data_IF_363738556629
#
_entry.id   IF_363738556629
#
_cell.length_a   1.000
_cell.length_b   1.000
_cell.length_c   1.000
_cell.angle_alpha   90.00
_cell.angle_beta   90.00
_cell.angle_gamma   90.00
#
_symmetry.space_group_name_H-M   'P 1'
#
loop_
_entity.id
_entity.type
_entity.pdbx_description
1 polymer ?
#
# COMPACT_ATOMS: atom_id res chain seq x y z
N UNK A 1 -17.15 -0.43 3.36
CA UNK A 1 -15.45 0.34 4.28
C UNK A 1 -14.81 0.84 3.39
N UNK A 2 -14.29 1.69 3.66
CA UNK A 2 -12.97 2.56 2.69
C UNK A 2 -12.42 1.67 2.40
N UNK A 3 -11.55 0.73 2.74
CA UNK A 3 -10.66 -0.13 2.69
C UNK A 3 -10.89 -1.05 1.53
N UNK A 4 -12.63 -1.71 1.27
CA UNK A 4 -12.82 -2.11 0.26
C UNK A 4 -13.04 -1.35 -1.35
N UNK A 5 -13.71 0.13 -0.70
CA UNK A 5 -13.55 0.82 -1.95
C UNK A 5 -12.74 1.23 -2.25
N UNK A 6 -11.10 1.39 -2.04
CA UNK A 6 -9.98 1.57 -2.09
C UNK A 6 -9.44 0.66 -3.12
N UNK A 7 -9.18 -1.01 -2.43
CA UNK A 7 -9.18 -2.07 -3.06
C UNK A 7 -9.91 -2.43 -4.59
N UNK A 8 -11.20 -1.58 -4.84
CA UNK A 8 -12.11 -1.47 -6.26
C UNK A 8 -11.23 -0.65 -7.02
N UNK A 9 -10.41 0.88 -6.62
CA UNK A 9 -10.22 1.79 -7.28
C UNK A 9 -8.73 1.45 -8.11
N UNK A 10 -8.29 0.62 -6.98
CA UNK A 10 -6.96 0.35 -6.70
C UNK A 10 -6.98 -0.65 -8.11
N UNK A 11 -7.70 -1.61 -8.10
CA UNK A 11 -8.02 -2.52 -9.79
C UNK A 11 -8.44 -1.83 -10.95
N UNK A 12 -8.46 -0.61 -10.54
CA UNK A 12 -9.08 0.07 -12.07
C UNK A 12 -7.91 1.03 -12.20
N UNK A 13 -6.52 0.41 -11.67
CA UNK A 13 -5.79 1.53 -11.71
C UNK A 13 -5.50 3.17 -11.48
N UNK A 14 -6.61 3.14 -10.30
CA UNK A 14 -6.48 4.53 -9.17
C UNK A 14 -5.20 4.52 -8.10
N UNK A 15 -4.05 5.34 -8.30
CA UNK A 15 -2.90 5.25 -7.72
C UNK A 15 -3.28 5.73 -6.63
N UNK A 16 -4.16 7.05 -6.45
CA UNK A 16 -4.71 7.51 -5.00
C UNK A 16 -4.94 6.88 -4.26
N UNK A 17 -5.80 5.94 -4.19
CA UNK A 17 -6.18 4.65 -3.64
C UNK A 17 -5.52 4.03 -3.02
N UNK A 18 -4.60 3.79 -3.48
CA UNK A 18 -2.99 2.67 -3.26
C UNK A 18 -2.36 4.09 -1.94
N UNK A 19 -2.12 5.11 -1.79
CA UNK A 19 -1.94 6.46 -0.90
C UNK A 19 -3.16 6.47 0.05
N UNK A 20 -4.10 6.64 -0.07
CA UNK A 20 -5.38 6.31 1.10
C UNK A 20 -5.16 5.37 1.94
N UNK A 21 -5.47 4.38 1.41
CA UNK A 21 -4.38 2.54 2.26
C UNK A 21 -3.47 2.72 3.02
N UNK A 22 -2.51 3.74 2.43
CA UNK A 22 -0.86 3.65 3.13
C UNK A 22 -1.51 4.62 4.11
N UNK A 23 -2.08 5.33 4.59
CA UNK A 23 -2.40 6.26 4.78
C UNK A 23 -3.50 5.60 6.28
N UNK A 24 -4.78 4.70 6.10
CA UNK A 24 -5.39 4.30 6.81
C UNK A 24 -4.80 2.92 7.84
N UNK A 25 -3.83 2.30 7.04
CA UNK A 25 -3.19 0.95 7.59
C UNK A 25 -1.78 2.17 8.85
N UNK A 26 -1.13 3.01 8.11
CA UNK A 26 -0.24 3.63 8.98
C UNK A 26 -0.58 4.17 10.17
N UNK A 27 -2.41 5.12 10.35
CA UNK A 27 -2.63 5.95 11.22
C UNK A 27 -3.51 4.88 11.98
N UNK A 28 -3.83 3.75 12.01
CA UNK A 28 -4.78 2.35 12.14
C UNK A 28 -6.29 2.74 12.26
N UNK A 29 -6.67 3.90 11.18
CA UNK A 29 -7.98 4.21 10.86
C UNK A 29 -9.09 3.05 10.59
N UNK A 30 -10.29 3.34 11.02
CA UNK A 30 -11.60 2.61 10.64
C UNK A 30 -11.41 1.16 11.06
N UNK A 31 -11.23 1.39 12.91
CA UNK A 31 -11.11 -0.34 13.30
C UNK A 31 -10.18 -1.10 13.20
N UNK A 32 -8.87 -0.54 11.92
CA UNK A 32 -7.83 -1.35 12.03
C UNK A 32 -6.68 -0.58 12.46
N UNK A 33 -6.04 -1.81 13.37
CA UNK A 33 -4.79 -1.76 14.07
C UNK A 33 -3.64 -1.34 12.95
N UNK A 34 -3.08 -0.08 13.56
CA UNK A 34 -1.74 0.36 12.81
C UNK A 34 -0.82 -0.74 12.54
N UNK A 35 -1.12 -1.18 11.19
CA UNK A 35 -0.09 -2.09 10.26
C UNK A 35 0.89 -1.64 9.27
N UNK A 36 1.93 -1.14 9.85
CA UNK A 36 3.31 -0.39 8.92
C UNK A 36 3.89 -1.30 7.51
N UNK A 37 3.73 -2.62 7.66
CA UNK A 37 3.88 -3.96 6.70
C UNK A 37 2.69 -3.29 5.34
N UNK A 38 1.38 -3.20 6.08
CA UNK A 38 0.18 -3.00 4.94
C UNK A 38 0.49 -1.64 4.82
N UNK A 39 0.79 -0.21 5.19
CA UNK A 39 0.93 0.50 4.95
C UNK A 39 2.11 0.71 3.93
N UNK A 40 3.21 0.19 4.00
CA UNK A 40 4.35 0.24 3.22
C UNK A 40 4.20 -0.06 1.95
N UNK A 41 3.46 -1.06 1.95
CA UNK A 41 3.15 -1.54 1.15
C UNK A 41 2.33 -1.53 -0.40
N UNK A 42 1.08 -0.68 0.64
CA UNK A 42 -0.03 0.77 -0.21
C UNK A 42 1.17 2.25 -0.75
N UNK A 43 1.67 2.14 -0.28
CA UNK A 43 2.65 3.38 -0.25
C UNK A 43 3.80 2.99 -1.27
N UNK A 44 4.36 2.05 -1.06
CA UNK A 44 5.06 1.84 -2.37
C UNK A 44 4.49 1.36 -3.73
N UNK A 45 3.08 0.84 -3.92
CA UNK A 45 2.13 0.55 -5.07
C UNK A 45 1.91 1.97 -5.87
N UNK A 46 1.80 2.95 -4.50
CA UNK A 46 1.09 4.29 -4.96
C UNK A 46 2.98 4.68 -5.77
N UNK A 47 3.62 4.81 -4.94
CA UNK A 47 5.09 5.21 -5.30
C UNK A 47 5.03 4.25 -7.11
N UNK A 48 5.21 3.44 -6.96
CA UNK A 48 5.79 2.92 -8.54
C UNK A 48 4.46 3.21 -9.25
N UNK A 49 3.27 3.83 -9.05
CA UNK A 49 2.11 4.27 -10.30
C UNK A 49 3.00 5.45 -10.35
N UNK A 50 3.75 6.38 -9.61
CA UNK A 50 3.98 7.72 -9.64
C UNK A 50 3.25 9.02 -8.53
N UNK A 51 2.91 8.26 -7.54
CA UNK A 51 2.29 9.18 -6.53
C UNK A 51 3.51 9.86 -5.79
N UNK A 52 3.94 10.72 -6.06
CA UNK A 52 5.28 11.33 -5.38
C UNK A 52 4.99 11.59 -3.75
N UNK A 53 4.16 11.53 -3.38
CA UNK A 53 4.07 11.72 -1.53
C UNK A 53 4.14 10.62 -1.31
N UNK A 54 3.46 9.06 -2.17
CA UNK A 54 3.41 7.87 -1.51
C UNK A 54 4.89 7.51 -1.38
N UNK A 55 6.37 8.19 -2.10
CA UNK A 55 7.26 8.09 -1.75
C UNK A 55 8.03 8.32 -0.52
N UNK A 56 7.48 9.33 -0.52
CA UNK A 56 7.69 10.10 1.20
C UNK A 56 7.21 9.53 2.48
N UNK A 57 5.95 9.30 2.04
CA UNK A 57 5.65 8.68 3.24
C UNK A 57 6.13 7.10 3.46
N UNK A 58 6.42 6.54 2.09
CA UNK A 58 7.15 4.86 2.31
C UNK A 58 8.05 4.99 2.91
N UNK A 59 9.14 6.05 2.62
CA UNK A 59 10.55 6.00 3.58
C UNK A 59 10.30 6.63 4.52
N UNK A 60 9.47 7.04 5.08
CA UNK A 60 9.43 7.99 6.15
C UNK A 60 9.22 6.63 7.44
N UNK A 61 8.18 5.54 6.80
CA UNK A 61 7.21 4.59 7.83
C UNK A 61 8.44 3.51 7.69
N UNK A 62 9.57 3.43 6.50
CA UNK A 62 10.77 2.82 6.33
C UNK A 62 11.25 3.09 7.62
N UNK A 63 11.97 3.65 8.48
CA UNK A 63 12.78 4.04 9.34
C UNK A 63 11.97 3.36 10.60
N UNK A 64 11.02 3.25 10.64
CA UNK A 64 10.41 2.62 11.71
C UNK A 64 10.30 0.67 11.56
N UNK A 65 10.69 0.90 10.51
CA UNK A 65 10.52 -1.06 10.36
C UNK A 65 12.12 -1.57 10.18
N UNK A 66 11.87 -2.65 10.61
CA UNK A 66 13.20 -3.63 10.32
C UNK A 66 12.99 -4.18 8.59
N UNK A 67 14.28 -4.36 8.12
CA UNK A 67 14.53 -4.95 6.93
C UNK A 67 13.89 -5.95 6.58
N UNK A 68 13.11 -7.21 7.50
CA UNK A 68 12.89 -8.25 7.52
C UNK A 68 11.22 -7.86 7.19
N UNK A 69 10.56 -6.66 7.63
CA UNK A 69 9.14 -6.35 7.46
C UNK A 69 9.24 -5.49 6.45
N UNK A 70 10.12 -4.40 5.78
CA UNK A 70 10.28 -4.08 4.71
C UNK A 70 10.30 -4.99 3.74
N UNK A 71 10.99 -6.19 3.67
CA UNK A 71 11.08 -7.24 2.95
C UNK A 71 9.83 -7.71 2.78
N UNK A 72 9.11 -8.34 3.44
CA UNK A 72 7.62 -8.86 3.84
C UNK A 72 6.87 -7.68 2.87
N UNK A 73 6.52 -6.36 3.06
CA UNK A 73 5.71 -5.21 2.78
C UNK A 73 6.08 -5.40 1.25
N UNK A 74 7.40 -5.57 0.57
CA UNK A 74 7.45 -5.27 -0.43
C UNK A 74 7.15 -6.70 -1.31
N UNK A 75 6.99 -7.91 -0.73
CA UNK A 75 6.72 -9.22 -1.36
C UNK A 75 5.32 -9.44 -1.29
N UNK A 76 4.72 -9.00 -0.33
CA UNK A 76 3.43 -8.20 -0.45
C UNK A 76 2.90 -7.44 -2.09
N UNK A 77 3.20 -6.38 -1.85
CA UNK A 77 2.82 -5.46 -3.14
C UNK A 77 3.32 -6.24 -4.52
N UNK A 78 4.67 -7.05 -4.67
CA UNK A 78 4.39 -7.85 -5.68
C UNK A 78 3.47 -8.73 -5.81
N UNK A 79 3.21 -9.33 -4.92
CA UNK A 79 2.22 -10.67 -4.95
C UNK A 79 0.84 -9.79 -5.78
N UNK A 80 0.50 -8.87 -4.74
CA UNK A 80 -0.79 -7.98 -5.57
C UNK A 80 -0.65 -7.65 -6.75
N UNK A 81 0.42 -6.84 -6.97
CA UNK A 81 0.58 -7.05 -8.67
C UNK A 81 0.64 -8.33 -9.65
N UNK A 82 1.03 -9.05 -9.37
CA UNK A 82 1.02 -10.28 -9.85
C UNK A 82 -0.19 -11.40 -10.15
N UNK A 83 -1.30 -10.82 -8.95
CA UNK A 83 -2.88 -10.77 -8.87
C UNK A 83 -2.92 -10.49 -9.72
N UNK A 84 -3.66 -8.89 -9.81
CA UNK A 84 -4.13 -8.27 -10.16
C UNK A 84 -3.70 -8.44 -11.92
N UNK A 85 -2.65 -8.59 -12.01
CA UNK A 85 -2.57 -8.67 -13.78
C UNK A 85 -2.80 -10.48 -13.95
N UNK A 86 -3.01 -11.31 -13.26
CA UNK A 86 -3.73 -12.45 -13.43
C UNK A 86 -5.02 -12.25 -13.38
N UNK A 87 -5.82 -11.50 -13.20
CA UNK A 87 -6.99 -10.67 -12.87
C UNK A 87 -7.36 -10.23 -14.69
N UNK A 88 -7.09 -9.56 -14.83
CA UNK A 88 -6.98 -8.78 -16.47
C UNK A 88 -6.92 -9.66 -18.13
N UNK A 89 -6.51 -11.19 -17.33
CA UNK A 89 -6.43 -12.02 -18.33
C UNK A 89 -7.14 -13.40 -18.54
#
# INVERSE_FOLDING_TARGET
MLVASCLAAAAQGDVSAYYDLGIAFSTGSHGIGSDLIEAHKWFNLAAVGGHGEAQLCRADIAEEMTAREIAEAQRRARQWIAAGTRRAA
#
